data_IF_006831487340
#
_entry.id   IF_006831487340
#
_cell.length_a   1.000
_cell.length_b   1.000
_cell.length_c   1.000
_cell.angle_alpha   90.00
_cell.angle_beta   90.00
_cell.angle_gamma   90.00
#
_symmetry.space_group_name_H-M   'P 1'
#
loop_
_entity.id
_entity.type
_entity.pdbx_description
1 polymer ?
#
# COMPACT_ATOMS: atom_id res chain seq x y z
N UNK A 1 -14.56 -20.83 -7.70
CA UNK A 1 -14.23 -19.30 -8.58
C UNK A 1 -13.61 -18.41 -7.69
N UNK A 2 -12.23 -17.88 -7.05
CA UNK A 2 -12.50 -16.48 -6.49
C UNK A 2 -13.21 -15.64 -7.11
N UNK A 3 -13.85 -15.12 -6.28
CA UNK A 3 -14.59 -13.98 -6.39
C UNK A 3 -13.61 -12.83 -6.79
N UNK A 4 -13.85 -12.04 -7.74
CA UNK A 4 -12.55 -10.79 -7.96
C UNK A 4 -12.68 -9.87 -7.08
N UNK A 5 -11.85 -9.08 -6.56
CA UNK A 5 -11.38 -8.46 -5.35
C UNK A 5 -12.52 -7.34 -5.77
N UNK A 6 -13.71 -7.44 -4.78
CA UNK A 6 -14.66 -6.49 -5.40
C UNK A 6 -14.35 -4.96 -3.94
N UNK A 7 -13.34 -4.11 -4.00
CA UNK A 7 -13.23 -2.97 -2.78
C UNK A 7 -14.24 -2.07 -3.94
N UNK A 8 -15.25 -1.78 -3.64
CA UNK A 8 -16.03 -0.63 -4.02
C UNK A 8 -16.20 -1.25 -5.45
N UNK A 9 -17.35 0.06 -5.65
CA UNK A 9 -17.88 -0.12 -7.08
C UNK A 9 -17.43 0.57 -8.35
N UNK A 10 -16.13 1.10 -8.15
CA UNK A 10 -15.08 1.58 -8.80
C UNK A 10 -14.25 0.31 -9.18
N UNK A 11 -13.94 0.67 -10.56
CA UNK A 11 -12.39 0.27 -11.68
C UNK A 11 -12.39 1.05 -12.57
N UNK A 12 -11.03 1.47 -12.52
CA UNK A 12 -9.87 1.17 -11.53
C UNK A 12 -9.88 1.45 -10.17
N UNK A 13 -9.25 1.05 -8.88
CA UNK A 13 -9.71 1.49 -7.95
C UNK A 13 -8.22 2.93 -7.54
N UNK A 14 -8.91 3.29 -6.30
CA UNK A 14 -7.86 4.91 -6.34
C UNK A 14 -7.29 4.09 -5.22
N UNK A 15 -5.56 4.09 -5.33
CA UNK A 15 -5.02 3.97 -4.25
C UNK A 15 -3.82 4.90 -3.75
N UNK A 16 -3.86 5.54 -2.63
CA UNK A 16 -2.40 6.06 -2.19
C UNK A 16 -1.52 6.12 -0.79
N UNK A 17 -0.24 6.57 -1.31
CA UNK A 17 0.37 6.09 -0.08
C UNK A 17 0.58 7.40 0.81
N UNK A 18 0.18 6.93 1.76
CA UNK A 18 0.11 8.08 2.76
C UNK A 18 1.72 8.43 3.38
N UNK A 19 2.39 9.13 3.33
CA UNK A 19 3.25 9.61 3.72
C UNK A 19 3.32 10.10 5.62
N UNK A 20 2.84 9.18 6.70
CA UNK A 20 2.58 8.84 7.53
C UNK A 20 3.76 10.31 8.51
N UNK A 21 5.26 9.86 8.46
CA UNK A 21 5.85 11.15 8.39
C UNK A 21 5.92 12.85 8.97
N UNK A 22 4.75 12.81 8.25
CA UNK A 22 4.21 14.47 8.05
C UNK A 22 2.83 14.54 7.66
N UNK A 23 2.11 13.50 7.22
CA UNK A 23 0.57 13.72 6.71
C UNK A 23 -0.34 12.64 7.17
N UNK A 24 -1.33 13.41 8.15
CA UNK A 24 -2.65 12.51 8.59
C UNK A 24 -3.61 11.82 7.35
N UNK A 25 -3.54 10.28 7.79
CA UNK A 25 -4.45 9.87 6.42
C UNK A 25 -5.96 10.03 6.41
N UNK A 26 -6.35 10.82 7.28
CA UNK A 26 -7.61 11.07 7.40
C UNK A 26 -8.10 12.20 6.21
N UNK A 27 -6.90 12.97 5.58
CA UNK A 27 -7.36 13.44 4.70
C UNK A 27 -7.91 12.90 3.65
N UNK A 28 -7.24 11.21 3.56
CA UNK A 28 -8.28 10.62 2.46
C UNK A 28 -10.10 10.90 2.50
N UNK A 29 -10.89 10.91 3.44
CA UNK A 29 -12.00 11.27 3.86
C UNK A 29 -12.41 12.34 2.93
N UNK A 30 -11.69 13.93 3.16
CA UNK A 30 -11.86 15.17 2.43
C UNK A 30 -12.01 14.97 0.72
N UNK A 31 -12.13 14.07 0.20
CA UNK A 31 -12.57 13.77 -1.45
C UNK A 31 -13.00 13.09 -1.82
N UNK A 32 -14.43 13.45 -2.22
CA UNK A 32 -15.65 12.63 -2.73
C UNK A 32 -16.14 12.74 -4.49
N UNK A 33 -16.70 11.70 -4.98
CA UNK A 33 -16.72 11.36 -6.14
C UNK A 33 -17.96 10.77 -6.27
N UNK A 34 -19.00 11.82 -6.74
CA UNK A 34 -20.65 11.42 -7.14
C UNK A 34 -21.06 10.73 -5.77
N UNK A 35 -20.70 11.55 -4.64
CA UNK A 35 -21.51 11.23 -2.95
C UNK A 35 -21.01 10.17 -2.67
N UNK A 36 -19.52 9.72 -3.03
CA UNK A 36 -18.80 8.83 -2.17
C UNK A 36 -17.56 9.22 -2.00
N UNK A 37 -16.55 8.49 -1.09
CA UNK A 37 -15.19 8.76 -0.78
C UNK A 37 -14.42 8.46 -2.36
N UNK A 38 -13.44 9.39 -2.59
CA UNK A 38 -12.64 9.26 -4.34
C UNK A 38 -11.83 8.50 -3.85
N UNK A 39 -11.13 8.16 -2.97
CA UNK A 39 -10.04 7.38 -2.56
C UNK A 39 -10.66 5.81 -2.03
N UNK A 40 -10.05 4.57 -2.42
CA UNK A 40 -10.64 3.82 -1.95
C UNK A 40 -9.73 2.57 -1.08
N UNK A 41 -8.26 2.74 -1.25
CA UNK A 41 -7.48 2.24 -0.51
C UNK A 41 -6.14 3.20 0.21
N UNK A 42 -5.73 3.46 1.25
CA UNK A 42 -5.20 3.92 1.87
C UNK A 42 -4.00 3.02 2.12
N UNK A 43 -2.85 3.37 2.14
CA UNK A 43 -1.59 2.93 2.14
C UNK A 43 -0.77 3.24 3.46
N UNK A 44 -0.78 3.08 5.05
CA UNK A 44 0.52 3.55 5.83
C UNK A 44 1.95 3.81 5.26
N UNK A 45 2.64 4.79 5.06
CA UNK A 45 3.60 4.50 4.24
C UNK A 45 4.71 4.85 5.86
N UNK A 46 5.25 4.43 6.53
CA UNK A 46 5.53 3.11 6.00
C UNK A 46 6.21 2.49 7.33
N UNK A 47 6.09 1.38 8.14
CA UNK A 47 6.44 0.92 8.41
C UNK A 47 7.84 0.20 8.19
N UNK A 48 9.12 -0.29 9.17
CA UNK A 48 10.06 -1.01 8.48
C UNK A 48 10.68 -2.25 8.80
N UNK A 49 10.59 -3.48 8.22
CA UNK A 49 11.27 -4.57 8.31
C UNK A 49 12.94 -4.13 8.82
N UNK A 50 13.13 -4.97 10.34
CA UNK A 50 14.19 -4.82 10.63
C UNK A 50 14.64 -6.23 11.22
N UNK A 51 16.06 -6.35 11.69
CA UNK A 51 16.39 -7.80 12.42
C UNK A 51 16.43 -7.50 13.91
N UNK A 52 15.37 -8.16 14.63
CA UNK A 52 15.35 -8.55 16.07
C UNK A 52 17.03 -8.91 16.44
N UNK A 53 17.63 -8.87 17.75
CA UNK A 53 18.93 -9.46 18.71
C UNK A 53 19.17 -11.28 18.13
N UNK A 54 18.33 -11.54 17.62
CA UNK A 54 18.46 -13.04 16.75
C UNK A 54 18.92 -13.36 15.80
N UNK A 55 18.52 -12.42 15.18
CA UNK A 55 19.03 -12.07 13.32
C UNK A 55 17.10 -12.11 12.54
N UNK A 56 16.22 -12.62 13.60
CA UNK A 56 14.92 -12.77 12.33
C UNK A 56 14.55 -11.29 12.39
N UNK A 57 13.44 -11.48 11.12
CA UNK A 57 12.79 -10.19 10.92
C UNK A 57 11.87 -9.96 11.95
N UNK A 58 11.69 -8.45 12.39
CA UNK A 58 10.55 -7.92 13.22
C UNK A 58 9.97 -6.47 11.96
N UNK A 59 9.27 -5.89 13.01
CA UNK A 59 8.23 -4.78 12.22
C UNK A 59 8.82 -3.86 13.64
N UNK A 60 9.18 -2.79 12.69
CA UNK A 60 9.73 -1.26 13.72
C UNK A 60 8.56 -0.04 12.96
N UNK A 61 7.79 0.02 13.57
CA UNK A 61 7.14 1.59 13.89
C UNK A 61 7.60 2.18 14.44
N UNK A 62 7.89 3.41 13.83
CA UNK A 62 8.85 4.80 14.09
C UNK A 62 7.90 5.57 14.96
N UNK A 63 8.26 6.28 15.48
CA UNK A 63 7.60 7.86 16.26
C UNK A 63 6.52 8.78 15.69
N UNK A 64 6.30 8.28 14.37
CA UNK A 64 5.38 9.23 13.60
C UNK A 64 4.46 7.94 13.20
N UNK A 65 4.34 6.81 13.11
CA UNK A 65 3.49 5.82 12.52
C UNK A 65 3.46 5.14 13.78
N UNK A 66 3.92 5.04 15.24
CA UNK A 66 3.46 4.64 16.62
C UNK A 66 1.88 5.03 17.33
N UNK A 67 2.13 6.38 17.07
CA UNK A 67 0.83 6.71 17.87
C UNK A 67 -0.68 6.50 16.72
N UNK A 68 -0.37 6.20 15.62
CA UNK A 68 -1.27 6.17 14.36
C UNK A 68 -1.81 4.42 14.70
N UNK A 69 -0.73 4.10 14.60
CA UNK A 69 -1.34 2.17 14.85
C UNK A 69 -1.99 2.42 16.70
N UNK A 70 -1.11 2.57 17.51
CA UNK A 70 -1.72 2.67 18.98
C UNK A 70 -3.49 3.74 18.78
N UNK A 71 -3.88 4.43 17.78
CA UNK A 71 -5.46 5.29 18.07
C UNK A 71 -5.59 4.64 17.32
N UNK A 72 -6.16 3.59 16.53
CA UNK A 72 -6.77 2.98 15.54
C UNK A 72 -8.20 3.70 15.54
N UNK A 73 -9.41 3.54 16.66
CA UNK A 73 -10.46 4.37 16.70
C UNK A 73 -10.27 5.84 15.82
N UNK A 74 -9.01 6.35 16.20
CA UNK A 74 -9.04 7.36 15.66
C UNK A 74 -8.54 7.52 14.48
N UNK A 75 -7.82 7.12 13.54
CA UNK A 75 -6.97 6.98 12.91
C UNK A 75 -7.18 5.95 11.69
N UNK A 76 -8.04 4.78 11.81
CA UNK A 76 -8.13 3.91 10.71
C UNK A 76 -9.41 3.58 10.92
N UNK A 77 -10.13 3.56 11.93
CA UNK A 77 -11.73 2.94 11.85
C UNK A 77 -12.53 4.34 11.17
N UNK A 78 -12.06 5.28 11.40
CA UNK A 78 -12.99 6.26 10.16
C UNK A 78 -12.64 6.10 9.00
N UNK A 79 -11.96 6.00 8.35
CA UNK A 79 -11.20 5.45 6.74
C UNK A 79 -12.25 4.15 6.94
N UNK A 80 -11.93 3.13 7.51
CA UNK A 80 -12.93 1.73 6.92
C UNK A 80 -14.16 2.29 7.16
N UNK A 81 -14.91 3.16 7.82
CA UNK A 81 -16.25 3.23 7.85
C UNK A 81 -16.65 4.25 6.82
N UNK A 82 -16.34 4.63 6.06
CA UNK A 82 -16.30 5.91 4.89
C UNK A 82 -16.41 4.70 4.06
N UNK A 83 -15.65 3.06 4.09
CA UNK A 83 -15.40 2.40 2.40
C UNK A 83 -14.15 2.43 2.25
N UNK A 84 -13.14 3.11 3.10
CA UNK A 84 -11.35 3.24 2.56
C UNK A 84 -11.24 2.09 3.24
N UNK A 85 -10.29 1.60 2.41
CA UNK A 85 -9.43 0.31 2.58
C UNK A 85 -8.11 0.70 3.40
N UNK A 86 -7.72 0.17 4.62
CA UNK A 86 -6.45 0.42 5.32
C UNK A 86 -5.36 -0.82 5.31
N UNK A 87 -4.84 -0.51 4.68
CA UNK A 87 -3.10 -1.56 4.21
C UNK A 87 -1.67 -1.03 5.25
N UNK A 88 -1.29 -1.47 5.75
CA UNK A 88 0.45 -0.89 6.12
C UNK A 88 1.33 -1.56 5.28
N UNK A 89 2.21 -0.29 4.98
CA UNK A 89 3.20 -0.88 3.95
C UNK A 89 4.52 -1.21 4.57
N UNK A 90 5.02 -2.04 4.20
CA UNK A 90 6.42 -2.57 4.83
C UNK A 90 7.70 -2.12 3.94
N UNK A 91 8.73 -1.43 4.47
CA UNK A 91 9.66 -0.74 4.01
C UNK A 91 11.08 -1.11 4.41
N UNK A 92 11.82 -1.62 3.62
CA UNK A 92 13.55 -1.57 4.16
C UNK A 92 13.56 -0.40 4.86
N UNK A 93 15.09 -0.74 5.71
CA UNK A 93 15.04 0.32 6.98
C UNK A 93 17.03 -0.07 6.85
N UNK A 94 18.03 0.22 5.88
CA UNK A 94 18.96 -0.13 5.93
C UNK A 94 19.84 -1.41 6.83
N UNK A 95 19.30 -2.50 7.15
CA UNK A 95 19.43 -3.28 7.97
C UNK A 95 19.88 -4.39 7.94
N UNK A 96 19.94 -4.74 6.55
CA UNK A 96 20.52 -5.76 5.70
C UNK A 96 19.81 -7.04 5.38
N UNK A 97 18.09 -6.84 5.91
CA UNK A 97 17.02 -7.56 5.55
C UNK A 97 16.30 -6.87 4.87
N UNK A 98 15.59 -7.76 3.89
CA UNK A 98 13.99 -7.46 3.38
C UNK A 98 13.39 -9.02 2.94
N UNK A 99 12.47 -8.72 2.45
CA UNK A 99 11.66 -9.50 1.86
C UNK A 99 12.15 -10.48 0.89
N UNK A 100 13.28 -9.88 0.00
CA UNK A 100 14.08 -11.12 -0.78
C UNK A 100 14.93 -11.95 -0.50
N UNK A 101 15.41 -11.70 0.99
CA UNK A 101 16.18 -12.60 1.31
C UNK A 101 16.19 -13.01 3.34
N UNK A 102 14.95 -13.65 3.10
CA UNK A 102 14.50 -14.64 4.40
C UNK A 102 14.98 -16.09 3.53
N UNK A 103 15.06 -16.67 4.99
CA UNK A 103 14.72 -17.60 5.00
C UNK A 103 13.21 -18.82 5.53
N UNK A 104 13.25 -19.84 5.36
CA UNK A 104 11.81 -20.35 5.15
C UNK A 104 11.53 -20.24 6.56
N UNK A 105 12.47 -20.08 7.68
CA UNK A 105 12.15 -20.24 9.28
C UNK A 105 11.87 -18.82 9.34
N UNK A 106 12.64 -17.86 8.77
CA UNK A 106 12.11 -16.21 9.22
C UNK A 106 11.09 -15.74 7.97
N UNK A 107 10.38 -16.42 7.06
CA UNK A 107 9.34 -16.23 6.84
C UNK A 107 8.09 -16.75 7.26
N UNK A 108 8.09 -18.24 7.96
CA UNK A 108 6.79 -18.62 9.08
C UNK A 108 6.82 -17.26 10.47
N UNK A 109 7.69 -17.33 10.88
CA UNK A 109 8.39 -16.00 11.68
C UNK A 109 7.14 -14.70 11.46
N UNK A 110 8.22 -14.26 9.73
CA UNK A 110 7.43 -12.68 10.00
C UNK A 110 5.92 -12.65 9.61
N UNK A 111 5.66 -14.22 8.54
CA UNK A 111 4.30 -13.83 8.06
C UNK A 111 3.51 -14.28 9.04
N UNK A 112 3.15 -14.57 10.65
CA UNK A 112 2.94 -14.63 11.98
C UNK A 112 2.73 -13.36 12.20
N UNK A 113 3.96 -12.42 12.21
CA UNK A 113 3.81 -11.20 12.81
C UNK A 113 2.86 -10.39 12.26
N UNK A 114 3.00 -10.49 10.95
CA UNK A 114 1.98 -9.72 9.68
C UNK A 114 0.77 -9.65 10.38
N UNK A 115 1.02 -11.16 10.23
CA UNK A 115 -0.48 -11.70 10.58
C UNK A 115 -1.51 -10.93 12.07
N UNK A 116 -0.21 -11.12 13.23
CA UNK A 116 -0.92 -10.14 14.16
C UNK A 116 -0.98 -8.70 14.15
N UNK A 117 -0.07 -8.43 13.19
CA UNK A 117 -0.22 -6.63 12.85
C UNK A 117 -1.82 -6.71 12.39
N UNK A 118 -1.66 -7.21 11.55
CA UNK A 118 -3.28 -6.92 10.66
C UNK A 118 -4.67 -7.14 11.92
N UNK A 119 -4.76 -8.49 12.36
CA UNK A 119 -5.29 -8.34 13.43
C UNK A 119 -5.66 -7.73 15.02
N UNK A 120 -4.77 -7.43 15.48
CA UNK A 120 -4.32 -6.71 16.54
C UNK A 120 -4.71 -4.99 15.96
N UNK A 121 -4.71 -4.45 15.07
CA UNK A 121 -5.08 -3.48 14.83
C UNK A 121 -6.00 -2.74 13.36
N UNK A 122 -6.57 -3.96 13.58
CA UNK A 122 -7.73 -4.31 12.32
C UNK A 122 -7.67 -3.70 11.25
N UNK A 123 -6.70 -4.17 10.27
CA UNK A 123 -6.13 -3.26 9.23
C UNK A 123 -6.47 -4.34 8.17
N UNK A 124 -7.10 -3.99 6.86
CA UNK A 124 -7.41 -4.69 5.68
C UNK A 124 -6.43 -5.42 4.59
N UNK A 125 -4.90 -5.24 5.33
CA UNK A 125 -3.98 -6.11 4.79
C UNK A 125 -2.69 -5.21 4.89
N UNK A 126 -1.72 -5.85 4.03
CA UNK A 126 -0.28 -5.44 3.91
C UNK A 126 0.30 -5.07 2.68
N UNK A 127 0.81 -4.35 2.21
CA UNK A 127 1.71 -3.58 1.29
C UNK A 127 2.89 -4.26 1.50
N UNK A 128 3.79 -4.34 0.35
CA UNK A 128 5.48 -4.50 0.65
C UNK A 128 5.57 -4.10 -1.05
N UNK A 129 7.02 -2.85 -0.05
CA UNK A 129 7.66 -2.39 -0.85
C UNK A 129 9.08 -2.71 -0.72
N UNK A 130 10.16 -3.40 -1.75
CA UNK A 130 11.86 -3.67 -1.05
C UNK A 130 12.12 -3.09 -1.32
N UNK A 131 12.33 -1.66 -1.15
CA UNK A 131 13.38 -0.84 -0.87
C UNK A 131 14.12 -0.59 0.18
N UNK A 132 15.29 0.15 -0.16
CA UNK A 132 16.20 0.49 1.46
C UNK A 132 16.52 -0.72 2.14
N UNK A 133 16.56 -1.95 1.66
CA UNK A 133 16.63 -3.21 2.88
C UNK A 133 18.38 -2.99 3.09
N UNK A 134 19.63 -2.75 1.65
CA UNK A 134 20.38 -2.77 2.20
C UNK A 134 21.47 -4.33 2.04
N UNK A 135 20.63 -5.34 2.05
CA UNK A 135 20.78 -7.11 1.98
C UNK A 135 22.06 -7.08 2.22
N UNK A 136 22.44 -7.43 3.34
CA UNK A 136 23.57 -8.06 3.91
C UNK A 136 23.89 -9.37 3.76
N UNK A 137 23.27 -10.57 3.45
CA UNK A 137 22.88 -11.69 2.97
C UNK A 137 22.39 -11.97 1.61
N UNK A 138 22.77 -13.18 0.77
CA UNK A 138 22.39 -13.30 -0.70
C UNK A 138 21.04 -12.80 -0.44
N UNK A 139 20.47 -12.88 -1.61
CA UNK A 139 18.98 -12.97 -2.49
C UNK A 139 18.82 -13.85 -2.67
N UNK A 140 17.59 -14.59 -2.37
CA UNK A 140 16.66 -16.15 -2.64
C UNK A 140 16.04 -15.19 -3.37
N UNK A 141 15.73 -15.61 -4.79
CA UNK A 141 14.68 -14.97 -5.57
C UNK A 141 13.63 -15.83 -5.32
N UNK A 142 13.21 -16.48 -4.69
CA UNK A 142 12.40 -17.53 -4.26
C UNK A 142 11.63 -16.72 -2.51
N UNK A 143 12.33 -15.92 -1.78
CA UNK A 143 11.76 -15.69 -0.65
C UNK A 143 10.56 -14.82 -1.09
N UNK A 144 10.42 -13.63 -1.34
CA UNK A 144 9.15 -12.52 -1.66
C UNK A 144 8.06 -13.72 -2.15
N UNK A 145 8.21 -14.77 -3.12
CA UNK A 145 7.03 -15.64 -3.34
C UNK A 145 6.79 -16.21 -2.46
N UNK A 146 7.11 -16.73 -1.59
CA UNK A 146 7.30 -18.19 -0.44
C UNK A 146 6.48 -17.13 0.95
N UNK A 147 6.98 -15.81 0.82
CA UNK A 147 6.23 -15.32 1.89
C UNK A 147 5.30 -14.81 1.70
N UNK A 148 4.73 -14.33 0.45
CA UNK A 148 3.17 -14.04 -0.09
C UNK A 148 2.15 -15.36 -0.02
N UNK A 149 3.13 -16.51 -0.45
CA UNK A 149 2.14 -17.86 -0.20
C UNK A 149 2.07 -18.45 1.34
N UNK A 150 2.90 -18.20 2.10
CA UNK A 150 2.49 -18.17 3.83
C UNK A 150 1.62 -17.01 4.55
N UNK A 151 1.85 -15.48 3.92
CA UNK A 151 1.16 -14.75 4.22
C UNK A 151 -0.54 -15.56 4.18
N UNK A 152 -0.77 -15.64 2.94
CA UNK A 152 -2.21 -16.20 2.67
C UNK A 152 -2.77 -17.28 3.16
N UNK A 153 -1.88 -18.13 3.49
CA UNK A 153 -2.14 -19.29 4.13
C UNK A 153 -2.77 -18.90 5.55
N UNK A 154 -1.87 -17.71 6.31
CA UNK A 154 -1.97 -17.38 7.58
C UNK A 154 -3.25 -16.46 7.78
N UNK A 155 -3.29 -15.68 6.63
CA UNK A 155 -4.43 -14.97 6.49
C UNK A 155 -6.11 -15.39 6.66
N UNK A 156 -5.77 -16.99 5.71
CA UNK A 156 -6.78 -17.90 5.63
C UNK A 156 -7.44 -18.23 6.83
N UNK A 157 -6.47 -18.46 7.78
CA UNK A 157 -6.32 -19.03 8.73
C UNK A 157 -7.59 -18.63 10.14
N UNK A 158 -6.73 -17.10 9.84
CA UNK A 158 -6.83 -16.32 11.06
C UNK A 158 -8.20 -15.73 10.73
N UNK A 159 -8.34 -15.19 9.39
CA UNK A 159 -10.08 -14.06 9.40
C UNK A 159 -10.79 -15.38 8.08
N UNK A 160 -11.04 -16.12 8.52
CA UNK A 160 -11.89 -17.25 7.53
C UNK A 160 -13.22 -16.25 7.45
N UNK A 161 -13.16 -16.71 5.88
CA UNK A 161 -14.35 -15.81 5.55
C UNK A 161 -13.84 -14.28 4.84
N UNK A 162 -13.09 -13.85 5.44
CA UNK A 162 -12.45 -12.42 5.22
C UNK A 162 -11.08 -12.30 4.27
N UNK A 163 -10.94 -12.10 3.07
CA UNK A 163 -9.86 -11.51 1.75
C UNK A 163 -8.84 -10.32 2.31
N UNK A 164 -8.22 -10.79 3.33
CA UNK A 164 -7.13 -9.93 3.31
C UNK A 164 -6.40 -9.09 2.66
N UNK A 165 -5.87 -8.27 2.23
CA UNK A 165 -5.12 -7.33 1.12
C UNK A 165 -3.60 -7.78 1.22
N UNK A 166 -3.12 -8.58 0.02
CA UNK A 166 -1.47 -8.60 -0.08
C UNK A 166 -1.61 -7.58 -1.14
N UNK A 167 -1.02 -6.22 -1.26
CA UNK A 167 0.03 -5.91 -2.26
C UNK A 167 0.95 -5.85 -2.54
N UNK A 168 1.76 -5.93 -3.37
CA UNK A 168 2.74 -5.36 -3.68
C UNK A 168 3.52 -4.62 -4.74
N UNK A 169 4.33 -3.80 -4.74
CA UNK A 169 5.20 -2.70 -5.46
C UNK A 169 6.34 -3.69 -6.19
N UNK A 170 6.02 -3.62 -7.80
CA UNK A 170 7.07 -4.16 -8.42
C UNK A 170 8.44 -3.59 -8.85
N UNK A 171 9.58 -3.63 -7.53
CA UNK A 171 10.71 -2.99 -7.58
C UNK A 171 11.80 -3.99 -7.12
N UNK A 172 12.91 -3.95 -8.22
CA UNK A 172 14.49 -4.08 -7.24
C UNK A 172 14.24 -6.08 -7.67
N UNK A 173 14.14 -6.80 -6.25
CA UNK A 173 14.20 -7.95 -6.63
C UNK A 173 13.04 -8.43 -6.62
N UNK A 174 12.04 -7.94 -6.15
CA UNK A 174 10.51 -8.84 -5.96
C UNK A 174 10.05 -9.17 -7.40
N UNK A 175 10.58 -8.55 -8.40
CA UNK A 175 10.10 -8.88 -10.15
C UNK A 175 10.32 -10.51 -10.24
N UNK A 176 10.97 -11.55 -9.40
CA UNK A 176 10.85 -12.54 -9.93
C UNK A 176 9.38 -13.44 -9.36
N UNK A 177 8.48 -12.82 -8.91
CA UNK A 177 7.31 -13.28 -7.82
C UNK A 177 6.79 -14.94 -9.33
N UNK A 178 6.59 -15.84 -8.50
CA UNK A 178 5.99 -17.12 -9.23
C UNK A 178 4.63 -16.83 -9.56
N UNK A 179 3.92 -17.57 -10.57
CA UNK A 179 2.64 -17.27 -11.02
C UNK A 179 1.94 -18.43 -9.79
N UNK A 180 2.39 -18.59 -9.06
CA UNK A 180 1.62 -19.35 -8.01
C UNK A 180 1.14 -18.42 -6.47
N UNK A 181 2.16 -17.49 -6.86
CA UNK A 181 2.32 -16.09 -5.53
C UNK A 181 1.26 -14.93 -6.68
N UNK A 182 1.85 -15.22 -7.19
CA UNK A 182 1.27 -14.02 -8.33
C UNK A 182 -0.21 -13.86 -7.97
N UNK A 183 -0.83 -15.21 -8.10
CA UNK A 183 -2.38 -15.65 -8.01
C UNK A 183 -2.92 -15.03 -6.48
N UNK A 184 -1.88 -15.38 -5.73
CA UNK A 184 -2.74 -14.44 -4.15
C UNK A 184 -2.04 -13.43 -3.93
N UNK A 185 -1.65 -12.13 -5.37
CA UNK A 185 -1.68 -10.91 -5.02
C UNK A 185 -2.97 -10.05 -5.20
N UNK A 186 -3.50 -8.97 -4.30
CA UNK A 186 -4.93 -8.72 -4.27
C UNK A 186 -5.01 -7.46 -5.27
N UNK A 187 -3.80 -6.94 -5.57
CA UNK A 187 -3.10 -5.92 -6.21
C UNK A 187 -1.53 -5.74 -6.38
N UNK A 188 -1.02 -5.41 -7.29
CA UNK A 188 0.48 -4.43 -7.60
C UNK A 188 0.56 -3.05 -8.54
N UNK A 189 1.85 -3.01 -8.02
CA UNK A 189 1.76 -1.69 -8.68
C UNK A 189 3.79 -1.74 -9.55
N UNK A 190 3.25 -0.91 -10.62
CA UNK A 190 4.64 -1.19 -11.12
C UNK A 190 5.87 -0.21 -10.33
N UNK A 191 7.25 -0.55 -10.01
CA UNK A 191 8.26 0.01 -9.74
C UNK A 191 8.86 1.25 -10.63
N UNK A 192 8.14 1.79 -11.45
CA UNK A 192 8.59 3.31 -12.00
C UNK A 192 8.26 4.55 -11.32
N UNK A 193 8.82 4.92 -10.39
CA UNK A 193 8.81 6.23 -10.37
C UNK A 193 8.92 7.38 -11.44
N UNK A 194 8.29 8.26 -11.80
CA UNK A 194 8.20 9.01 -12.59
C UNK A 194 6.88 10.13 -12.20
N UNK A 195 6.69 10.99 -13.05
CA UNK A 195 5.83 11.84 -12.73
C UNK A 195 4.72 11.64 -12.67
N UNK A 196 4.16 10.99 -14.10
CA UNK A 196 3.15 10.22 -14.41
C UNK A 196 3.80 8.64 -15.12
N UNK A 197 3.84 7.51 -14.73
CA UNK A 197 4.17 6.55 -15.44
C UNK A 197 2.88 6.15 -15.87
N UNK A 198 3.16 5.11 -17.35
CA UNK A 198 2.10 4.05 -17.41
C UNK A 198 2.69 2.97 -17.65
N UNK A 199 2.75 1.83 -17.38
CA UNK A 199 3.21 0.64 -17.86
C UNK A 199 2.19 -0.96 -17.62
N UNK A 200 1.61 -1.05 -19.02
CA UNK A 200 0.42 -1.54 -19.52
C UNK A 200 0.47 -2.72 -19.16
N UNK A 201 1.81 -3.64 -18.76
CA UNK A 201 2.26 -5.10 -18.13
C UNK A 201 2.57 -5.14 -17.06
N UNK A 202 1.97 -5.70 -16.47
CA UNK A 202 2.86 -6.56 -15.27
C UNK A 202 3.84 -7.29 -15.53
N UNK A 203 4.74 -7.32 -14.57
CA UNK A 203 6.01 -8.34 -15.11
C UNK A 203 5.74 -9.27 -13.89
N UNK A 204 4.55 -9.26 -12.89
CA UNK A 204 4.55 -10.18 -11.76
C UNK A 204 3.93 -11.47 -12.63
N UNK A 205 3.88 -12.92 -12.76
CA UNK A 205 3.50 -13.65 -13.50
C UNK A 205 2.51 -14.17 -12.58
N UNK A 206 1.12 -14.31 -12.83
CA UNK A 206 0.00 -14.67 -12.22
C UNK A 206 -0.90 -13.42 -11.81
N UNK A 207 -0.44 -12.25 -11.70
CA UNK A 207 -1.27 -10.87 -11.90
C UNK A 207 -1.48 -10.18 -13.06
N UNK A 208 -2.96 -10.71 -12.98
CA UNK A 208 -3.74 -10.16 -14.23
C UNK A 208 -4.46 -8.78 -14.16
N UNK A 209 -4.58 -8.02 -15.27
CA UNK A 209 -5.37 -6.34 -15.57
C UNK A 209 -5.49 -5.84 -14.06
N UNK A 210 -6.79 -7.10 -13.91
CA UNK A 210 -7.47 -6.52 -12.81
C UNK A 210 -7.16 -6.48 -11.49
N UNK A 211 -5.60 -6.58 -11.61
CA UNK A 211 -5.05 -6.32 -10.03
C UNK A 211 -3.33 -5.92 -10.44
N UNK A 212 -3.27 -5.19 -11.57
CA UNK A 212 -2.79 -4.20 -12.00
C UNK A 212 -2.13 -2.99 -12.10
N UNK A 213 -2.14 -2.06 -11.36
CA UNK A 213 -1.69 -0.55 -11.33
C UNK A 213 -1.02 -0.07 -12.27
N UNK A 214 -1.43 -0.15 -13.82
CA UNK A 214 -0.47 0.47 -15.15
C UNK A 214 0.34 1.90 -14.53
N UNK A 215 -0.40 2.57 -13.73
CA UNK A 215 -0.49 4.11 -13.55
C UNK A 215 0.18 4.35 -12.26
N UNK A 216 1.11 5.20 -12.15
CA UNK A 216 1.97 5.39 -11.01
C UNK A 216 2.02 7.00 -11.38
N UNK A 217 1.63 7.72 -9.87
CA UNK A 217 1.42 9.25 -10.05
C UNK A 217 2.40 10.12 -9.07
N UNK A 218 3.50 10.97 -9.06
CA UNK A 218 3.91 11.06 -8.05
C UNK A 218 3.39 12.61 -7.46
N UNK A 219 2.99 12.40 -6.55
CA UNK A 219 2.35 13.63 -5.60
C UNK A 219 3.00 14.90 -5.28
N UNK A 220 4.06 14.90 -4.57
CA UNK A 220 4.92 15.71 -3.97
C UNK A 220 5.26 16.72 -5.00
N UNK A 221 4.41 16.67 -6.25
CA UNK A 221 4.97 18.17 -7.22
C UNK A 221 3.90 18.87 -7.85
N UNK A 222 3.69 19.63 -8.30
CA UNK A 222 2.28 20.89 -9.02
C UNK A 222 3.12 20.01 -10.58
N UNK A 223 1.70 19.88 -10.98
CA UNK A 223 1.51 19.89 -12.87
C UNK A 223 0.99 20.76 -13.61
N UNK A 224 1.70 21.37 -14.50
CA UNK A 224 1.12 22.14 -15.56
C UNK A 224 -0.02 21.60 -16.29
N UNK A 225 -0.45 22.19 -16.88
CA UNK A 225 -1.81 21.68 -18.21
C UNK A 225 -1.07 20.43 -18.77
N UNK A 226 -0.36 20.43 -19.63
CA UNK A 226 0.16 19.18 -20.30
C UNK A 226 0.18 18.28 -19.18
N UNK A 227 0.64 17.84 -18.56
CA UNK A 227 1.29 16.84 -17.59
C UNK A 227 -0.64 16.32 -16.91
N UNK A 228 -0.96 16.79 -17.00
CA UNK A 228 -2.40 17.40 -16.46
C UNK A 228 -3.36 16.01 -17.47
N UNK A 229 -3.49 16.63 -18.89
CA UNK A 229 -3.85 16.57 -19.57
C UNK A 229 -3.77 14.68 -20.02
N UNK A 230 -1.99 14.78 -19.71
CA UNK A 230 -1.60 13.02 -19.71
C UNK A 230 -1.92 12.22 -18.61
N UNK A 231 -2.05 12.56 -17.70
CA UNK A 231 -2.69 12.30 -16.69
C UNK A 231 -4.40 11.58 -16.43
N UNK A 232 -5.04 12.14 -17.20
CA UNK A 232 -6.38 11.87 -17.75
C UNK A 232 -6.41 10.94 -18.94
N UNK A 233 -5.60 11.02 -19.88
CA UNK A 233 -5.25 10.25 -20.79
C UNK A 233 -4.96 8.53 -20.57
N UNK A 234 -3.91 8.54 -19.53
CA UNK A 234 -3.80 7.35 -18.79
C UNK A 234 -4.86 6.50 -17.56
N UNK A 235 -5.40 7.66 -17.02
CA UNK A 235 -6.79 7.08 -16.57
C UNK A 235 -7.83 6.56 -17.27
N UNK A 236 -7.89 7.60 -18.61
CA UNK A 236 -8.92 6.80 -19.17
C UNK A 236 -8.29 5.89 -19.94
N UNK A 237 -7.10 5.06 -20.13
CA UNK A 237 -6.70 3.91 -20.28
C UNK A 237 -6.33 2.88 -19.37
N UNK A 238 -6.09 2.95 -18.30
CA UNK A 238 -6.71 2.36 -17.15
C UNK A 238 -8.14 1.64 -16.81
N UNK A 239 -9.00 2.66 -16.91
CA UNK A 239 -10.17 2.41 -16.98
C UNK A 239 -10.45 1.49 -18.30
N UNK A 240 -10.60 1.74 -19.18
CA UNK A 240 -10.55 1.15 -20.60
C UNK A 240 -10.38 -0.61 -21.04
N UNK A 241 -9.14 -0.20 -19.79
CA UNK A 241 -7.92 -1.75 -19.99
C UNK A 241 -8.64 -2.41 -19.10
N UNK A 242 -9.45 -2.17 -18.06
CA UNK A 242 -9.70 -2.74 -17.12
C UNK A 242 -8.65 -3.12 -15.86
N UNK A 243 -7.74 -2.11 -15.60
CA UNK A 243 -6.92 -2.24 -14.51
C UNK A 243 -7.27 -2.58 -13.24
N UNK A 244 -6.37 -3.32 -12.35
CA UNK A 244 -7.04 -2.96 -10.97
C UNK A 244 -6.96 -1.47 -10.15
N UNK A 245 -6.33 -0.68 -10.33
CA UNK A 245 -5.88 0.65 -9.90
C UNK A 245 -5.13 1.82 -10.26
N UNK A 246 -5.60 3.01 -9.93
CA UNK A 246 -3.97 4.08 -10.30
C UNK A 246 -3.43 4.28 -8.44
N UNK A 247 -2.27 4.07 -8.82
CA UNK A 247 -1.41 4.12 -7.56
C UNK A 247 -0.95 5.89 -7.65
N UNK A 248 -0.75 6.16 -6.56
CA UNK A 248 -0.40 7.55 -6.56
C UNK A 248 0.40 7.80 -5.16
N UNK A 249 1.42 8.01 -4.88
CA UNK A 249 2.78 8.55 -4.18
C UNK A 249 3.21 9.24 -3.42
N UNK A 250 3.94 9.49 -3.13
CA UNK A 250 4.36 10.54 -1.84
C UNK A 250 3.56 11.78 -1.56
N UNK A 251 2.60 11.43 -1.55
CA UNK A 251 1.53 12.42 -0.81
C UNK A 251 1.86 12.95 0.86
N UNK A 252 2.48 13.75 0.72
CA UNK A 252 2.92 14.47 2.15
C UNK A 252 2.63 16.08 2.45
N UNK A 253 2.50 16.67 3.46
CA UNK A 253 2.49 17.90 4.10
C UNK A 253 3.77 18.69 3.42
N UNK A 254 4.78 18.05 3.94
CA UNK A 254 5.99 19.02 2.98
C UNK A 254 6.22 19.38 2.02
N UNK A 255 5.40 18.35 0.67
CA UNK A 255 5.40 18.80 -0.10
C UNK A 255 4.44 20.26 -0.63
N UNK A 256 3.95 20.52 -0.19
CA UNK A 256 2.85 21.71 -0.04
C UNK A 256 2.32 21.91 -1.42
N UNK A 257 1.72 20.91 -1.89
CA UNK A 257 1.38 20.54 -2.87
C UNK A 257 -0.25 20.50 -2.92
N UNK A 258 -1.42 21.09 -3.62
CA UNK A 258 -2.94 20.71 -3.29
C UNK A 258 -3.32 19.52 -4.43
N UNK A 259 -3.52 18.48 -4.07
CA UNK A 259 -3.70 17.26 -5.02
C UNK A 259 -4.69 17.03 -5.55
N UNK A 260 -6.06 18.51 -5.49
CA UNK A 260 -7.03 18.28 -5.99
C UNK A 260 -7.49 18.22 -7.64
N UNK A 261 -6.22 19.34 -8.26
CA UNK A 261 -5.75 19.14 -9.93
C UNK A 261 -5.51 17.80 -10.08
N UNK A 262 -4.76 16.73 -10.01
CA UNK A 262 -4.51 15.21 -9.95
C UNK A 262 -5.76 14.56 -9.90
N UNK A 263 -6.52 14.64 -8.63
CA UNK A 263 -7.61 14.14 -8.41
C UNK A 263 -8.40 14.49 -9.18
N UNK A 264 -8.72 15.65 -9.81
CA UNK A 264 -10.09 16.14 -11.00
C UNK A 264 -9.95 15.11 -12.60
N UNK A 265 -8.55 15.78 -12.71
CA UNK A 265 -7.67 14.24 -13.87
C UNK A 265 -8.03 13.16 -14.15
N UNK A 266 -7.51 12.67 -13.04
CA UNK A 266 -7.70 11.50 -12.68
C UNK A 266 -9.26 10.52 -13.06
N UNK A 267 -10.56 11.54 -12.22
CA UNK A 267 -11.68 11.09 -11.99
C UNK A 267 -12.29 11.91 -13.36
N UNK A 268 -12.16 12.50 -14.22
CA UNK A 268 -12.50 12.93 -15.38
C UNK A 268 -12.23 11.62 -16.79
N UNK A 269 -10.63 11.35 -16.23
CA UNK A 269 -10.43 10.31 -17.28
C UNK A 269 -11.12 9.00 -17.15
N UNK A 270 -11.00 8.50 -15.79
CA UNK A 270 -11.31 7.30 -15.44
C UNK A 270 -12.84 7.25 -15.38
N UNK A 271 -13.40 8.01 -15.23
CA UNK A 271 -15.07 7.78 -14.45
C UNK A 271 -16.18 8.99 -15.46
N UNK A 272 -15.35 9.62 -15.82
CA UNK A 272 -16.18 10.52 -16.46
C UNK A 272 -16.89 11.66 -15.30
N UNK A 273 -16.70 11.50 -14.45
CA UNK A 273 -16.83 12.28 -12.62
C UNK A 273 -15.78 13.64 -12.58
N UNK A 274 -16.23 14.28 -11.43
CA UNK A 274 -15.32 15.64 -10.59
C UNK A 274 -15.64 15.07 -9.26
N UNK A 275 -14.41 15.17 -8.68
CA UNK A 275 -14.13 15.38 -7.45
C UNK A 275 -14.23 16.67 -7.13
N UNK A 276 -14.99 16.55 -5.79
CA UNK A 276 -15.16 17.59 -4.51
C UNK A 276 -14.03 17.80 -3.04
N UNK A 277 -13.82 18.61 -3.11
CA UNK A 277 -12.98 18.58 -1.78
C UNK A 277 -13.49 19.18 -0.77
N UNK A 278 -14.21 18.58 0.21
CA UNK A 278 -15.26 18.67 1.59
C UNK A 278 -14.67 20.36 2.24
N UNK A 279 -13.51 20.45 2.27
CA UNK A 279 -13.43 22.03 3.18
C UNK A 279 -12.59 21.57 4.38
N UNK A 280 -12.51 19.98 4.32
CA UNK A 280 -11.61 19.77 5.86
C UNK A 280 -10.36 18.97 5.73
N UNK A 281 -9.41 19.75 6.63
CA UNK A 281 -7.88 19.86 6.47
C UNK A 281 -8.04 18.80 8.04
N UNK A 282 -6.90 17.55 7.64
CA UNK A 282 -7.06 17.18 8.89
C UNK A 282 -5.08 16.78 9.51
N UNK A 283 -4.99 18.33 10.43
CA UNK A 283 -3.25 18.13 10.65
C UNK A 283 -3.07 16.64 11.26
N UNK A 284 -1.41 16.81 11.39
CA UNK A 284 -0.73 16.35 11.74
C UNK A 284 -0.88 16.43 13.48
N UNK A 285 -2.09 15.88 14.31
CA UNK A 285 -2.17 16.66 15.65
C UNK A 285 -1.92 15.18 16.70
N UNK A 286 -1.27 14.41 16.52
CA UNK A 286 -0.77 12.67 17.73
C UNK A 286 0.50 13.66 18.31
N UNK A 287 0.49 13.68 19.52
CA UNK A 287 1.27 13.48 20.20
C UNK A 287 2.57 12.09 19.80
N UNK A 288 3.70 12.29 19.74
CA UNK A 288 4.53 11.40 19.73
C UNK A 288 5.02 10.25 20.67
N UNK A 289 3.98 9.94 21.10
CA UNK A 289 4.02 9.07 22.32
C UNK A 289 3.05 7.54 21.96
N UNK A 290 3.55 6.77 22.00
CA UNK A 290 4.63 5.74 22.07
C UNK A 290 5.76 6.52 21.15
N UNK A 291 7.03 7.22 21.66
CA UNK A 291 8.16 6.24 20.69
C UNK A 291 8.34 5.21 20.23
N UNK A 292 8.48 5.25 19.13
CA UNK A 292 8.88 3.89 18.09
C UNK A 292 8.99 2.92 18.81
N UNK A 293 8.30 1.75 18.59
CA UNK A 293 8.70 0.10 18.92
C UNK A 293 8.65 -0.88 18.16
N UNK A 294 9.04 -1.67 18.21
CA UNK A 294 9.37 -3.01 17.25
C UNK A 294 8.43 -4.02 17.98
N UNK A 295 7.86 -4.95 16.87
CA UNK A 295 6.87 -5.65 17.14
C UNK A 295 7.94 -7.19 16.65
N UNK A 296 8.40 -8.24 17.64
CA UNK A 296 9.08 -9.32 17.17
C UNK A 296 8.22 -10.48 17.04
N UNK A 297 8.89 -11.36 16.83
CA UNK A 297 8.23 -12.89 17.04
C UNK A 297 7.63 -13.07 18.19
N UNK A 298 8.44 -13.01 19.38
CA UNK A 298 8.72 -13.52 21.10
C UNK A 298 7.50 -12.43 21.11
N UNK A 299 6.79 -11.43 20.98
CA UNK A 299 5.96 -10.36 21.16
C UNK A 299 4.66 -11.30 20.91
N UNK A 300 4.47 -11.88 19.92
CA UNK A 300 3.00 -12.72 19.76
C UNK A 300 2.86 -14.43 20.01
N UNK A 301 3.86 -14.52 21.33
CA UNK A 301 3.40 -16.17 21.18
C UNK A 301 2.60 -16.32 22.47
#
# INVERSE_FOLDING_TARGET
>A
MKEPWAYGDKTPLIEVYYEINDTNPLNALSYEMSGKKFIDLVQLFASNIQKDANGDPCIFFNDKLAPVMAAKATYIEPLQNAGIKVILNVLGDHKGIGISNLTDDQIEKFAAILTYIVKEYGLDGIGFDDEYADYSTPIDPTSASKLVLKLREKFNAEFPGERKIIQMFQWNYVSNISAAAGAEIDLADHGAFGHNVFQASSAFAGVTNDRWCPQAIQMGQSYNAIFLNQIKTRSSQAASGNYGGIMMFNVRKASNVNPLPVFQKIAEGAFGATVTYTGTEYSQDWTFNPAGYTITYADIQ
#
